data_IF_746666295479
#
_entry.id   IF_746666295479
#
_cell.length_a   1.000
_cell.length_b   1.000
_cell.length_c   1.000
_cell.angle_alpha   90.00
_cell.angle_beta   90.00
_cell.angle_gamma   90.00
#
_symmetry.space_group_name_H-M   'P 1'
#
loop_
_entity.id
_entity.type
_entity.pdbx_description
1 polymer ?
#
# COMPACT_ATOMS: atom_id res chain seq x y z
N UNK A 1 14.95 1.47 -0.04
CA UNK A 1 14.90 -0.63 -0.72
C UNK A 1 16.16 -0.99 -0.09
N UNK A 2 17.32 -0.44 -0.52
CA UNK A 2 19.02 -1.30 -0.54
C UNK A 2 19.00 -1.87 1.03
N UNK A 3 18.80 -0.71 1.85
CA UNK A 3 18.89 -1.50 3.45
C UNK A 3 18.00 -3.00 3.56
N UNK A 4 16.91 -2.65 3.26
CA UNK A 4 15.65 -3.54 3.47
C UNK A 4 16.39 -5.35 2.79
N UNK A 5 16.45 -5.20 1.12
CA UNK A 5 16.67 -6.06 0.66
C UNK A 5 18.33 -6.44 0.81
N UNK A 6 19.53 -5.85 1.76
CA UNK A 6 20.30 -6.07 2.16
C UNK A 6 19.97 -7.34 3.51
N UNK A 7 19.14 -6.95 4.14
CA UNK A 7 18.13 -7.53 5.09
C UNK A 7 17.78 -8.60 4.91
N UNK A 8 17.20 -9.35 3.58
CA UNK A 8 16.92 -10.84 2.99
C UNK A 8 15.46 -10.30 3.12
N UNK A 9 15.06 -8.82 2.74
CA UNK A 9 13.38 -8.39 2.96
C UNK A 9 13.09 -8.82 1.81
N UNK A 10 11.60 -9.15 1.44
CA UNK A 10 10.91 -9.02 0.12
C UNK A 10 10.58 -7.87 0.28
N UNK A 11 11.24 -6.82 -1.00
CA UNK A 11 10.80 -5.22 -0.96
C UNK A 11 9.87 -4.98 -2.15
N UNK A 12 8.25 -4.50 -1.97
CA UNK A 12 7.46 -4.19 -2.65
C UNK A 12 7.27 -2.56 -2.82
N UNK A 13 7.59 -2.11 -3.82
CA UNK A 13 7.47 -0.39 -4.26
C UNK A 13 6.03 -0.12 -5.12
N UNK A 14 5.56 0.88 -4.46
CA UNK A 14 4.22 1.39 -4.79
C UNK A 14 4.82 2.73 -5.06
N UNK A 15 4.37 3.52 -6.73
CA UNK A 15 4.73 4.64 -7.05
C UNK A 15 4.29 4.93 -8.08
N UNK A 16 4.02 5.87 -8.96
CA UNK A 16 3.27 6.65 -9.91
C UNK A 16 4.66 6.99 -10.85
N UNK A 17 6.06 6.69 -10.42
CA UNK A 17 6.92 6.97 -11.26
C UNK A 17 8.15 5.70 -11.56
N UNK A 18 8.28 5.55 -13.27
CA UNK A 18 8.68 4.50 -13.41
C UNK A 18 10.31 4.44 -13.84
N UNK A 19 11.06 4.04 -13.35
CA UNK A 19 12.27 3.99 -13.74
C UNK A 19 13.22 4.89 -12.26
N UNK A 20 12.84 5.46 -11.67
CA UNK A 20 13.03 5.83 -10.16
C UNK A 20 14.00 4.93 -9.32
N UNK A 21 14.93 5.78 -8.74
CA UNK A 21 16.02 4.86 -7.73
C UNK A 21 15.42 3.74 -6.80
N UNK A 22 14.35 4.69 -6.69
CA UNK A 22 13.33 3.36 -5.46
C UNK A 22 12.99 2.28 -5.98
N UNK A 23 12.74 2.19 -7.25
CA UNK A 23 12.13 0.68 -7.67
C UNK A 23 13.69 -0.13 -8.33
N UNK A 24 14.53 0.09 -8.77
CA UNK A 24 16.60 -0.43 -8.87
C UNK A 24 16.12 -1.69 -7.71
N UNK A 25 15.96 -1.30 -6.70
CA UNK A 25 15.96 -2.80 -5.65
C UNK A 25 14.59 -2.92 -4.80
N UNK A 26 13.58 -2.85 -5.69
CA UNK A 26 12.56 -3.76 -5.52
C UNK A 26 12.33 -5.10 -6.15
N UNK A 27 11.88 -6.31 -5.59
CA UNK A 27 11.28 -7.57 -5.90
C UNK A 27 10.00 -7.16 -6.73
N UNK A 28 9.34 -6.15 -6.17
CA UNK A 28 8.14 -5.95 -6.98
C UNK A 28 7.58 -4.67 -6.99
N UNK A 29 7.24 -4.14 -8.30
CA UNK A 29 6.94 -2.77 -8.35
C UNK A 29 5.43 -2.62 -8.85
N UNK A 30 4.64 -2.06 -7.91
CA UNK A 30 3.19 -1.55 -8.47
C UNK A 30 3.19 -0.40 -9.15
N UNK A 31 3.46 0.04 -10.24
CA UNK A 31 3.12 1.37 -11.05
C UNK A 31 1.61 2.17 -10.94
N UNK A 32 0.75 3.19 -10.41
CA UNK A 32 -0.15 3.57 -10.73
C UNK A 32 -0.02 4.87 -11.42
N UNK A 33 -1.41 5.03 -11.90
CA UNK A 33 -1.84 5.82 -13.23
C UNK A 33 -1.78 7.21 -13.06
N UNK A 34 -1.15 7.82 -12.11
CA UNK A 34 -1.57 9.47 -11.50
C UNK A 34 -0.06 10.18 -11.81
N UNK A 35 0.27 10.39 -13.38
CA UNK A 35 1.12 11.14 -13.84
C UNK A 35 0.81 12.60 -12.87
N UNK A 36 1.87 13.25 -12.48
CA UNK A 36 1.31 14.77 -11.50
C UNK A 36 2.00 15.71 -12.59
N UNK A 37 0.81 15.75 -12.93
CA UNK A 37 1.03 17.32 -14.07
C UNK A 37 0.49 18.55 -13.51
N UNK A 38 0.23 18.66 -12.50
CA UNK A 38 0.29 19.87 -11.23
C UNK A 38 0.95 19.67 -10.27
N UNK A 39 1.30 21.09 -10.26
CA UNK A 39 2.53 21.91 -8.90
C UNK A 39 2.38 21.31 -7.89
N UNK A 40 1.04 21.11 -7.44
CA UNK A 40 0.90 20.77 -5.75
C UNK A 40 0.91 19.12 -5.91
N UNK A 41 1.75 18.58 -5.21
CA UNK A 41 2.20 17.65 -4.38
C UNK A 41 1.19 16.77 -3.60
N UNK A 42 0.22 17.67 -2.82
CA UNK A 42 -1.00 17.75 -2.19
C UNK A 42 -2.28 17.58 -2.70
N UNK A 43 -2.33 17.50 -3.89
CA UNK A 43 -3.67 17.17 -4.39
C UNK A 43 -4.16 15.67 -4.66
N UNK A 44 -5.15 15.52 -4.26
CA UNK A 44 -5.78 14.01 -3.93
C UNK A 44 -5.82 13.80 -5.01
N UNK A 45 -6.15 14.05 -6.51
CA UNK A 45 -6.23 13.25 -7.44
C UNK A 45 -4.60 12.39 -7.71
N UNK A 46 -3.68 12.99 -7.28
CA UNK A 46 -2.36 12.24 -7.23
C UNK A 46 -1.97 11.16 -6.23
N UNK A 47 -3.13 11.01 -5.18
CA UNK A 47 -2.80 9.98 -4.83
C UNK A 47 -4.52 8.86 -4.52
N UNK A 48 -5.10 8.86 -5.24
CA UNK A 48 -5.98 8.05 -5.35
C UNK A 48 -5.60 7.12 -6.43
N UNK A 49 -4.97 7.19 -7.08
CA UNK A 49 -5.04 5.84 -7.69
C UNK A 49 -4.06 4.42 -6.88
N UNK A 50 -3.24 5.42 -5.81
CA UNK A 50 -2.31 4.60 -4.62
C UNK A 50 -3.60 4.20 -4.26
N UNK A 51 -4.02 4.93 -3.13
CA UNK A 51 -5.57 4.49 -2.14
C UNK A 51 -6.56 3.36 -2.79
N UNK A 52 -6.70 3.61 -4.25
CA UNK A 52 -7.48 2.10 -5.05
C UNK A 52 -6.13 0.85 -5.20
N UNK A 53 -5.63 0.93 -5.43
CA UNK A 53 -4.47 -0.37 -5.84
C UNK A 53 -4.55 -0.50 -3.99
N UNK A 54 -4.26 0.01 -3.29
CA UNK A 54 -3.88 -0.47 -1.58
C UNK A 54 -5.49 -0.89 -1.12
N UNK A 55 -6.58 -0.16 -1.31
CA UNK A 55 -7.51 -1.38 -1.60
C UNK A 55 -8.18 -2.10 -1.86
N UNK A 56 -7.49 -2.53 -3.08
CA UNK A 56 -7.40 -3.74 -3.73
C UNK A 56 -6.80 -4.78 -3.52
N UNK A 57 -4.96 -4.67 -3.00
CA UNK A 57 -4.41 -5.52 -2.74
C UNK A 57 -5.10 -6.00 -1.34
N UNK A 58 -5.48 -5.19 -0.07
CA UNK A 58 -6.06 -5.21 1.16
C UNK A 58 -7.28 -6.03 0.60
N UNK A 59 -8.62 -6.01 -0.47
CA UNK A 59 -9.70 -6.99 -0.74
C UNK A 59 -9.09 -8.23 -0.89
N UNK A 60 -8.37 -8.47 -1.74
CA UNK A 60 -7.30 -9.71 -2.11
C UNK A 60 -6.74 -10.11 -0.90
N UNK A 61 -6.26 -9.83 0.04
CA UNK A 61 -5.55 -10.29 0.86
C UNK A 61 -6.52 -10.97 2.10
N UNK A 62 -7.94 -9.87 2.26
CA UNK A 62 -8.88 -10.63 3.03
C UNK A 62 -9.47 -11.47 2.39
N UNK A 63 -9.57 -12.16 1.27
CA UNK A 63 -9.52 -13.47 1.02
C UNK A 63 -9.12 -14.79 1.82
N UNK A 64 -7.98 -14.52 2.70
CA UNK A 64 -7.14 -15.21 3.22
C UNK A 64 -8.09 -15.23 4.46
N UNK A 65 -8.06 -16.64 4.57
CA UNK A 65 -8.84 -16.91 6.22
C UNK A 65 -8.40 -16.49 7.92
N UNK A 66 -7.02 -16.36 7.76
CA UNK A 66 -6.53 -15.68 8.58
C UNK A 66 -6.09 -14.28 9.21
N UNK A 67 -5.64 -13.75 7.69
CA UNK A 67 -6.31 -12.40 7.30
C UNK A 67 -7.80 -11.87 7.64
N UNK A 68 -8.53 -12.52 7.10
CA UNK A 68 -10.23 -12.53 7.47
C UNK A 68 -9.95 -12.40 8.91
N UNK A 69 -9.80 -12.91 9.69
CA UNK A 69 -10.00 -13.80 11.26
C UNK A 69 -9.19 -12.75 11.69
N UNK A 70 -7.93 -11.95 11.39
CA UNK A 70 -7.10 -10.55 12.17
C UNK A 70 -7.97 -9.43 11.62
N UNK A 71 -8.80 -8.94 10.83
CA UNK A 71 -9.71 -7.97 10.23
C UNK A 71 -10.58 -7.98 11.71
N UNK A 72 -11.41 -8.82 11.64
CA UNK A 72 -12.53 -9.18 12.62
C UNK A 72 -11.93 -9.11 13.69
N UNK A 73 -11.04 -9.65 14.50
CA UNK A 73 -10.57 -9.22 15.44
C UNK A 73 -10.27 -7.70 16.01
N UNK A 74 -9.36 -7.21 15.06
CA UNK A 74 -9.61 -5.45 15.26
C UNK A 74 -10.71 -4.67 15.02
N UNK A 75 -11.52 -5.07 13.88
CA UNK A 75 -12.50 -4.35 14.28
C UNK A 75 -13.16 -4.63 15.23
N UNK A 76 -13.50 -5.99 16.19
CA UNK A 76 -14.16 -6.06 17.19
C UNK A 76 -13.67 -5.26 18.15
N UNK A 77 -12.35 -5.52 18.25
CA UNK A 77 -11.52 -4.15 19.46
C UNK A 77 -11.88 -2.69 19.49
N UNK A 78 -12.01 -2.37 17.95
CA UNK A 78 -11.62 -1.02 17.62
C UNK A 78 -13.45 -0.64 18.03
N UNK A 79 -14.77 -1.37 17.86
CA UNK A 79 -16.32 -0.49 17.88
C UNK A 79 -16.50 -1.22 19.57
N UNK A 80 -15.60 -2.41 20.17
CA UNK A 80 -15.81 -2.36 21.69
C UNK A 80 -15.35 -1.61 22.72
N UNK A 81 -13.96 -0.53 22.34
CA UNK A 81 -13.83 0.26 22.98
C UNK A 81 -14.23 1.79 22.48
N UNK A 82 -14.72 1.84 21.38
CA UNK A 82 -15.95 3.20 21.17
C UNK A 82 -17.18 3.30 21.83
N UNK A 83 -18.04 2.16 22.77
CA UNK A 83 -19.29 1.87 23.41
C UNK A 83 -19.06 2.39 24.58
N UNK A 84 -17.67 3.25 25.31
CA UNK A 84 -18.23 3.26 26.73
C UNK A 84 -17.79 4.90 26.66
#
# INVERSE_FOLDING_TARGET
TKIARNQGAYVVVITNFEGSTITKNADLVLITSAQSNNNDSRFINSQIATHFLLDLVSYILLGDPYMHKLYQQTRQVVLNHGSK
#
